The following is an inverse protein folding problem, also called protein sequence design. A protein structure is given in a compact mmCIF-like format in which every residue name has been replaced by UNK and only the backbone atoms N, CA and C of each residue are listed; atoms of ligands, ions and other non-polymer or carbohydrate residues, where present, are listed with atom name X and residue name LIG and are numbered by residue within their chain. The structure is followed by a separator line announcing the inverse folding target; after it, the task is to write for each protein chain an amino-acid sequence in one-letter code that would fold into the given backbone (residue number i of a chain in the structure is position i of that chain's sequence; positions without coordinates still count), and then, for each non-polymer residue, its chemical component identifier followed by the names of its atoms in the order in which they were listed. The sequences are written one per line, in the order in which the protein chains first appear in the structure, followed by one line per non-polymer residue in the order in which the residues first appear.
data_IF_027929400197
#
_entry.id   IF_027929400197
#
_cell.length_a   1.000
_cell.length_b   1.000
_cell.length_c   1.000
_cell.angle_alpha   90.00
_cell.angle_beta   90.00
_cell.angle_gamma   90.00
#
_symmetry.space_group_name_H-M   'P 1'
#
loop_
_entity.id
_entity.type
_entity.pdbx_description
1 polymer ?
#
# COMPACT_ATOMS: atom_id res chain seq x y z
N UNK A 1 22.67 -1.50 2.06
CA UNK A 1 21.19 -1.40 3.07
C UNK A 1 20.78 -0.38 3.68
N UNK A 2 19.68 -0.09 3.37
CA UNK A 2 18.78 0.79 4.38
C UNK A 2 19.04 0.28 5.80
N UNK A 3 19.47 1.26 6.80
CA UNK A 3 20.00 0.77 8.16
C UNK A 3 18.41 0.41 8.85
N UNK A 4 17.12 0.45 8.07
CA UNK A 4 15.87 0.12 8.67
C UNK A 4 15.15 -0.99 8.10
N UNK A 5 16.26 -1.64 7.41
CA UNK A 5 15.99 -2.57 6.26
C UNK A 5 15.20 -2.52 4.84
N UNK A 6 14.77 -1.69 4.86
CA UNK A 6 14.18 -1.07 3.48
C UNK A 6 14.70 -1.55 2.23
N UNK A 7 14.27 -2.30 1.26
CA UNK A 7 14.99 -2.62 -0.27
C UNK A 7 13.83 -1.45 -0.98
N UNK A 8 14.98 -0.58 -1.59
CA UNK A 8 14.83 0.86 -2.44
C UNK A 8 14.66 -0.06 -3.74
N UNK A 9 14.69 -0.82 -4.07
CA UNK A 9 14.57 -1.55 -5.69
C UNK A 9 13.67 -2.88 -5.61
N UNK A 10 12.88 -2.88 -6.06
CA UNK A 10 11.94 -4.26 -6.32
C UNK A 10 12.68 -5.36 -6.35
N UNK A 11 13.94 -5.27 -7.03
CA UNK A 11 14.28 -6.37 -7.87
C UNK A 11 14.95 -6.81 -6.80
N UNK A 12 15.55 -5.99 -5.88
CA UNK A 12 16.48 -6.72 -4.41
C UNK A 12 15.44 -7.34 -3.12
N UNK A 13 14.19 -7.41 -3.61
CA UNK A 13 13.23 -8.29 -2.69
C UNK A 13 13.75 -9.90 -2.11
N UNK A 14 14.01 -9.78 -1.05
CA UNK A 14 13.84 -11.34 -0.44
C UNK A 14 13.18 -12.27 -1.02
N UNK A 15 13.19 -13.35 -1.64
CA UNK A 15 12.49 -14.24 -2.19
C UNK A 15 11.47 -15.34 -0.58
N UNK A 16 10.42 -15.55 -1.15
CA UNK A 16 9.98 -16.89 0.03
C UNK A 16 11.12 -17.53 0.69
N UNK A 17 10.46 -18.16 1.94
CA UNK A 17 11.05 -19.22 2.49
C UNK A 17 10.16 -20.42 2.80
N UNK A 18 11.14 -21.43 2.64
CA UNK A 18 9.91 -22.34 2.26
C UNK A 18 9.55 -22.87 3.83
N UNK A 19 8.42 -23.21 3.27
CA UNK A 19 7.50 -23.73 5.18
C UNK A 19 7.76 -22.29 5.84
N UNK A 20 7.41 -21.36 5.92
CA UNK A 20 7.31 -20.27 6.53
C UNK A 20 6.97 -19.46 5.62
N UNK A 21 5.56 -19.28 6.61
CA UNK A 21 4.47 -17.40 5.99
C UNK A 21 5.56 -16.16 6.07
N UNK A 22 5.72 -15.73 5.04
CA UNK A 22 6.59 -14.57 4.90
C UNK A 22 5.50 -13.56 4.75
N UNK A 23 5.88 -12.50 5.02
CA UNK A 23 5.14 -10.81 4.83
C UNK A 23 5.82 -10.33 3.99
N UNK A 24 5.40 -9.65 2.95
CA UNK A 24 6.04 -8.78 2.06
C UNK A 24 4.81 -7.08 1.96
N UNK A 25 5.72 -6.19 2.77
CA UNK A 25 4.88 -4.76 3.13
C UNK A 25 5.23 -3.90 2.04
N UNK A 26 4.26 -3.49 1.28
CA UNK A 26 4.20 -2.49 0.24
C UNK A 26 3.55 -1.47 1.36
N UNK A 27 3.94 0.02 1.47
CA UNK A 27 4.06 1.34 1.90
C UNK A 27 4.07 2.32 0.84
N UNK A 28 3.06 3.12 1.09
CA UNK A 28 3.21 4.29 -0.55
C UNK A 28 2.07 5.41 0.06
N UNK A 29 2.90 6.75 0.12
CA UNK A 29 2.63 8.26 0.24
C UNK A 29 2.01 8.05 -1.37
N UNK A 30 0.41 8.54 -1.51
CA UNK A 30 -0.04 8.36 -3.10
C UNK A 30 0.24 9.94 -3.70
N UNK A 31 0.12 11.02 -2.38
CA UNK A 31 0.38 12.59 -2.46
C UNK A 31 1.80 13.07 -2.07
N UNK A 32 2.36 13.82 -3.19
CA UNK A 32 3.53 14.98 -2.38
C UNK A 32 3.71 15.39 -1.46
N UNK A 33 2.56 15.34 -0.56
CA UNK A 33 2.62 16.39 0.36
C UNK A 33 3.40 15.70 1.39
N UNK A 34 4.77 16.62 1.96
CA UNK A 34 5.76 15.51 3.01
C UNK A 34 5.22 15.33 4.12
N UNK A 35 4.01 15.34 4.57
CA UNK A 35 3.08 14.35 5.52
C UNK A 35 2.87 13.17 5.83
N UNK A 36 2.45 12.78 4.17
CA UNK A 36 2.09 11.26 3.85
C UNK A 36 3.76 10.89 3.45
N UNK A 37 4.73 11.25 3.06
CA UNK A 37 6.06 10.92 2.83
C UNK A 37 6.37 10.34 4.23
N UNK A 38 6.33 11.35 5.31
CA UNK A 38 6.87 11.04 7.08
C UNK A 38 5.79 9.82 7.38
N UNK A 39 4.44 10.15 7.28
CA UNK A 39 3.96 9.03 7.63
C UNK A 39 4.16 7.62 7.06
N UNK A 40 4.19 7.10 5.77
CA UNK A 40 4.42 6.06 5.18
C UNK A 40 6.05 5.41 5.70
N UNK A 41 6.76 6.36 5.74
CA UNK A 41 8.35 5.97 7.14
C UNK A 41 8.21 5.46 7.98
N UNK A 42 7.46 5.96 8.38
CA UNK A 42 7.25 5.91 10.04
C UNK A 42 6.22 4.49 10.23
N UNK A 43 5.39 4.45 9.64
CA UNK A 43 4.18 3.15 9.24
C UNK A 43 5.37 1.90 8.52
N UNK A 44 6.03 2.08 7.60
CA UNK A 44 6.99 1.54 6.75
C UNK A 44 7.74 0.49 8.58
N UNK A 45 8.26 1.11 9.27
CA UNK A 45 9.25 0.58 9.89
C UNK A 45 8.86 0.08 10.88
N UNK A 46 7.28 0.50 11.56
CA UNK A 46 6.72 -0.39 12.69
C UNK A 46 6.06 -1.58 11.93
N UNK A 47 5.72 -1.53 10.50
CA UNK A 47 5.33 -2.98 9.98
C UNK A 47 6.51 -4.20 9.94
N UNK A 48 7.72 -3.68 8.92
CA UNK A 48 8.48 -4.13 8.76
C UNK A 48 8.92 -5.11 10.22
N UNK A 49 9.15 -4.54 11.50
CA UNK A 49 8.91 -4.98 12.38
C UNK A 49 7.98 -5.71 12.92
N UNK A 50 6.86 -5.35 13.04
CA UNK A 50 5.82 -6.17 13.22
C UNK A 50 5.79 -7.83 12.96
N UNK A 51 6.16 -7.93 11.38
CA UNK A 51 5.71 -8.77 10.76
C UNK A 51 7.06 -9.53 10.54
N UNK A 52 8.18 -9.00 11.00
CA UNK A 52 9.47 -9.87 10.56
C UNK A 52 10.23 -9.59 8.85
N UNK A 53 9.68 -8.32 8.32
CA UNK A 53 9.89 -8.33 6.97
C UNK A 53 10.68 -7.30 6.78
N UNK A 54 11.52 -7.44 7.28
CA UNK A 54 13.18 -6.90 6.35
C UNK A 54 13.66 -7.51 5.77
N UNK A 55 14.16 -6.51 4.34
CA UNK A 55 14.29 -6.97 3.55
C UNK A 55 13.46 -7.41 2.71
N UNK A 56 11.90 -7.35 2.71
CA UNK A 56 10.53 -7.81 1.79
C UNK A 56 10.08 -6.37 2.50
N UNK A 57 10.71 -5.54 2.78
CA UNK A 57 9.81 -3.86 2.51
C UNK A 57 10.07 -3.06 1.36
N UNK A 58 8.59 -2.83 0.67
CA UNK A 58 9.11 -1.56 0.01
C UNK A 58 8.38 -0.58 0.30
N UNK A 59 8.73 0.94 0.40
CA UNK A 59 8.54 1.92 0.44
C UNK A 59 8.79 3.37 -0.49
N UNK A 60 7.11 3.64 -1.42
CA UNK A 60 7.06 4.72 -2.25
C UNK A 60 6.63 6.11 -1.59
N UNK A 61 7.77 6.80 -0.94
CA UNK A 61 7.14 7.88 -0.47
C UNK A 61 7.92 9.41 -0.88
N UNK A 62 8.31 9.22 -2.16
CA UNK A 62 8.66 10.29 -2.80
C UNK A 62 9.85 11.23 -1.20
N UNK A 63 10.23 12.20 -1.89
CA UNK A 63 10.82 13.27 -0.82
C UNK A 63 9.79 13.57 0.67
N UNK A 64 10.70 13.35 1.95
CA UNK A 64 9.57 14.16 2.80
C UNK A 64 10.07 15.52 3.32
N UNK A 65 10.92 16.28 2.91
CA UNK A 65 11.19 17.69 3.23
C UNK A 65 12.29 18.20 4.07
N UNK A 66 13.23 16.73 4.57
CA UNK A 66 13.57 16.82 5.17
C UNK A 66 15.33 16.52 5.01
N UNK A 67 15.72 16.34 3.73
CA UNK A 67 16.73 16.08 3.02
C UNK A 67 17.49 14.66 3.35
N UNK A 68 16.50 13.60 3.67
CA UNK A 68 17.27 12.65 3.65
C UNK A 68 17.13 11.63 2.32
N UNK A 69 17.51 10.48 2.15
CA UNK A 69 17.49 9.66 1.07
C UNK A 69 15.95 9.34 0.28
N UNK A 70 16.11 10.29 -1.34
CA UNK A 70 15.06 9.89 -1.81
C UNK A 70 14.46 8.74 -1.97
N UNK A 71 13.29 8.45 -1.68
CA UNK A 71 12.94 7.07 -2.14
C UNK A 71 12.18 7.52 -3.37
N UNK A 72 11.34 6.15 -4.02
CA UNK A 72 10.68 6.32 -5.54
C UNK A 72 9.50 6.91 -4.82
N UNK A 73 8.64 7.70 -5.63
CA UNK A 73 7.57 8.45 -5.57
C UNK A 73 6.53 7.63 -5.35
N UNK A 74 5.41 7.62 -4.66
CA UNK A 74 4.25 6.56 -5.10
C UNK A 74 3.35 7.11 -6.06
N UNK A 75 2.87 6.15 -7.17
CA UNK A 75 2.02 6.68 -7.69
C UNK A 75 1.42 5.09 -8.13
N UNK A 76 0.01 5.35 -9.49
CA UNK A 76 -0.52 4.10 -9.10
C UNK A 76 0.07 3.14 -10.30
N UNK A 77 1.07 3.63 -11.01
CA UNK A 77 2.03 2.66 -11.76
C UNK A 77 3.14 2.36 -10.96
N UNK A 78 3.88 3.31 -10.04
CA UNK A 78 4.62 2.76 -9.26
C UNK A 78 4.29 1.76 -8.34
N UNK A 79 2.92 1.72 -7.81
CA UNK A 79 2.19 1.08 -7.28
C UNK A 79 1.84 -0.54 -8.12
N UNK A 80 1.40 -0.55 -8.36
CA UNK A 80 1.28 -1.22 -9.90
C UNK A 80 2.50 -2.43 -9.84
N UNK A 81 3.69 -1.53 -10.59
CA UNK A 81 5.33 -2.74 -10.41
C UNK A 81 5.39 -3.00 -9.74
N UNK A 82 5.59 -2.99 -8.43
CA UNK A 82 5.77 -2.97 -6.48
C UNK A 82 5.04 -4.41 -6.71
N UNK A 83 3.70 -4.19 -6.53
CA UNK A 83 2.94 -5.05 -6.11
C UNK A 83 3.25 -6.71 -7.71
N UNK A 84 2.99 -6.54 -8.62
CA UNK A 84 3.80 -7.47 -9.88
C UNK A 84 5.01 -7.95 -9.25
N UNK A 85 6.18 -7.17 -8.64
CA UNK A 85 7.42 -7.87 -8.02
C UNK A 85 7.13 -8.88 -6.75
N UNK A 86 6.25 -8.40 -5.86
CA UNK A 86 5.72 -9.00 -4.70
C UNK A 86 5.01 -10.38 -5.46
N UNK A 87 4.61 -10.14 -5.62
CA UNK A 87 3.38 -11.55 -6.83
C UNK A 87 4.83 -12.63 -7.51
N UNK A 88 5.67 -12.33 -7.92
CA UNK A 88 6.62 -12.85 -8.71
C UNK A 88 7.48 -13.75 -7.66
N UNK A 89 7.51 -13.10 -6.58
CA UNK A 89 8.85 -13.36 -5.14
C UNK A 89 7.82 -14.31 -4.02
N UNK A 90 6.57 -13.88 -4.08
CA UNK A 90 5.91 -14.56 -2.80
C UNK A 90 5.67 -15.72 -3.16
N UNK A 91 5.11 -16.60 -1.95
CA UNK A 91 4.56 -17.72 -2.26
C UNK A 91 3.27 -17.67 -2.32
N UNK A 92 2.56 -17.25 -3.57
CA UNK A 92 0.74 -16.99 -3.14
C UNK A 92 -0.20 -17.67 -2.21
N UNK A 93 0.27 -19.11 -1.27
CA UNK A 93 -0.52 -20.02 -0.90
C UNK A 93 -0.28 -19.69 0.67
N UNK A 94 0.76 -19.39 0.78
CA UNK A 94 1.02 -19.04 2.12
C UNK A 94 1.75 -17.56 2.77
N UNK A 95 2.30 -16.92 1.98
CA UNK A 95 2.67 -15.55 2.41
C UNK A 95 1.67 -14.73 2.51
N UNK A 96 1.82 -13.65 3.00
CA UNK A 96 1.08 -12.33 3.08
C UNK A 96 1.45 -10.97 3.00
N UNK A 97 0.59 -10.65 1.47
CA UNK A 97 0.68 -9.02 1.27
C UNK A 97 0.39 -8.21 2.54
N UNK A 98 0.81 -7.03 3.21
CA UNK A 98 0.60 -5.78 3.94
C UNK A 98 0.73 -4.62 2.95
N UNK A 99 -0.53 -4.05 2.74
CA UNK A 99 -0.60 -3.61 1.88
C UNK A 99 -1.06 -2.07 2.93
N UNK A 100 0.11 -0.80 2.90
CA UNK A 100 -0.47 0.06 3.57
C UNK A 100 -0.22 1.58 2.12
N UNK A 101 -1.19 1.88 2.61
CA UNK A 101 -1.30 3.58 1.93
C UNK A 101 -1.84 4.77 2.48
N UNK A 102 -1.42 5.51 1.97
CA UNK A 102 -1.38 7.40 2.91
C UNK A 102 -1.85 8.36 1.83
N UNK A 103 -3.21 8.96 1.91
CA UNK A 103 -3.17 10.26 0.83
C UNK A 103 -4.28 10.79 0.97
N UNK A 104 -4.63 11.60 0.48
CA UNK A 104 -6.44 12.46 0.47
C UNK A 104 -7.10 11.00 -0.09
N UNK A 105 -8.53 11.23 0.55
CA UNK A 105 -9.31 9.95 -0.16
C UNK A 105 -10.95 10.63 -0.44
N UNK A 106 -11.40 10.42 -1.02
CA UNK A 106 -12.78 10.95 -1.46
C UNK A 106 -14.24 9.68 -1.60
N UNK A 107 -15.16 9.68 -1.71
CA UNK A 107 -15.96 8.70 -2.07
C UNK A 107 -15.87 7.62 -3.22
N UNK A 108 -14.93 8.28 -4.07
CA UNK A 108 -14.42 6.56 -5.47
C UNK A 108 -13.26 6.32 -5.49
N UNK A 109 -12.30 7.05 -3.95
CA UNK A 109 -10.72 6.42 -3.86
C UNK A 109 -10.10 7.49 -3.32
N UNK A 110 -8.74 6.72 -3.41
CA UNK A 110 -7.65 7.30 -2.58
C UNK A 110 -7.49 8.30 -3.74
N UNK A 111 -6.96 9.35 -3.78
CA UNK A 111 -6.02 10.50 -4.86
C UNK A 111 -4.66 10.10 -4.63
N UNK A 112 -3.82 10.56 -6.15
CA UNK A 112 -2.90 10.43 -6.76
C UNK A 112 -2.38 12.23 -6.81
N UNK A 113 -1.25 12.09 -6.23
CA UNK A 113 -0.78 13.87 -6.92
C UNK A 113 0.14 13.86 -6.58
N UNK A 114 1.11 14.06 -8.01
CA UNK A 114 2.54 14.21 -7.71
C UNK A 114 3.37 15.55 -8.18
N UNK A 115 2.49 16.55 -7.58
CA UNK A 115 2.04 18.00 -8.38
C UNK A 115 2.35 18.19 -9.85
N UNK A 116 3.70 18.52 -10.27
CA UNK A 116 3.66 18.75 -11.67
C UNK A 116 3.64 17.23 -12.45
N UNK A 117 3.94 16.83 -12.08
CA UNK A 117 3.79 14.90 -12.52
C UNK A 117 3.59 14.05 -12.79
N UNK A 118 1.83 14.35 -12.22
CA UNK A 118 0.50 13.82 -12.46
C UNK A 118 -0.43 13.81 -11.67
N UNK A 119 -1.40 13.99 -11.32
CA UNK A 119 -2.83 13.23 -10.59
C UNK A 119 -3.55 12.53 -11.48
N UNK A 120 -4.72 12.06 -9.91
CA UNK A 120 -5.54 11.10 -10.33
C UNK A 120 -5.92 10.47 -9.25
N UNK A 121 -6.78 9.01 -9.27
CA UNK A 121 -7.13 8.25 -8.21
C UNK A 121 -7.29 7.23 -8.28
N UNK A 122 -6.73 6.00 -7.72
CA UNK A 122 -7.18 5.17 -7.48
C UNK A 122 -8.01 4.53 -6.77
N UNK A 123 -9.55 3.63 -7.59
CA UNK A 123 -10.59 3.54 -7.07
C UNK A 123 -10.74 1.47 -6.84
N UNK A 124 -11.60 1.21 -5.81
CA UNK A 124 -11.66 0.13 -5.28
C UNK A 124 -11.55 -0.73 -6.29
N UNK A 125 -12.06 -0.88 -7.33
CA UNK A 125 -12.43 -1.80 -8.50
C UNK A 125 -10.90 -1.30 -9.30
N UNK A 126 -10.06 -0.85 -9.57
CA UNK A 126 -8.64 -0.91 -9.74
C UNK A 126 -7.73 -1.41 -9.00
N UNK A 127 -7.66 -1.49 -7.58
CA UNK A 127 -7.15 -2.08 -6.96
C UNK A 127 -7.70 -3.65 -6.54
N UNK A 128 -8.75 -3.86 -6.46
CA UNK A 128 -9.21 -5.12 -6.65
C UNK A 128 -8.74 -6.02 -7.88
N UNK A 129 -8.72 -5.61 -8.70
CA UNK A 129 -8.56 -6.62 -9.88
C UNK A 129 -6.99 -6.45 -9.81
N UNK A 130 -6.04 -5.13 -9.49
CA UNK A 130 -4.51 -5.43 -9.60
C UNK A 130 -4.08 -6.70 -8.84
N UNK A 131 -4.99 -6.91 -7.66
CA UNK A 131 -4.70 -7.59 -6.54
C UNK A 131 -4.83 -9.34 -7.12
N UNK A 132 -6.26 -8.87 -7.57
CA UNK A 132 -6.65 -9.85 -8.47
C UNK A 132 -6.13 -11.20 -9.63
N UNK A 133 -5.66 -10.10 -10.78
CA UNK A 133 -4.97 -10.54 -12.03
C UNK A 133 -3.31 -10.88 -11.54
N UNK A 134 -3.11 -10.78 -10.18
CA UNK A 134 -1.44 -10.73 -9.65
C UNK A 134 -1.57 -12.37 -9.11
N UNK A 135 -3.03 -12.18 -8.72
CA UNK A 135 -3.41 -13.52 -7.65
C UNK A 135 -2.45 -13.75 -5.97
N UNK A 136 -2.29 -12.68 -5.90
CA UNK A 136 -1.61 -12.36 -4.22
C UNK A 136 -3.67 -12.35 -3.77
N UNK A 137 -3.43 -13.29 -2.63
CA UNK A 137 -4.74 -13.88 -2.23
C UNK A 137 -4.89 -13.32 -0.77
N UNK A 138 -3.88 -13.68 0.27
CA UNK A 138 -3.49 -13.18 1.61
C UNK A 138 -3.33 -11.99 1.75
N UNK A 139 -4.16 -10.98 2.23
CA UNK A 139 -3.80 -9.58 2.27
C UNK A 139 -4.48 -8.99 3.82
N UNK A 140 -3.50 -8.25 4.12
CA UNK A 140 -3.79 -7.47 5.25
C UNK A 140 -3.72 -5.65 4.16
N UNK A 141 -4.79 -4.89 4.46
CA UNK A 141 -4.82 -3.83 3.26
C UNK A 141 -5.42 -2.79 4.56
N UNK A 142 -4.49 -1.35 4.34
CA UNK A 142 -4.48 -0.52 5.67
C UNK A 142 -4.55 0.75 4.76
N UNK A 143 -5.71 1.37 5.18
CA UNK A 143 -5.39 2.68 4.05
C UNK A 143 -6.29 3.83 5.18
N UNK A 144 -5.05 4.86 4.98
CA UNK A 144 -5.04 5.60 5.93
C UNK A 144 -5.53 7.16 4.50
N UNK A 145 -6.94 7.23 5.13
CA UNK A 145 -7.60 8.62 4.13
C UNK A 145 -8.79 8.72 4.43
N UNK A 146 -9.19 9.51 3.93
CA UNK A 146 -11.02 9.98 4.14
C UNK A 146 -11.28 9.23 3.24
N UNK A 147 -13.03 8.83 4.02
CA UNK A 147 -13.93 7.41 2.71
C UNK A 147 -13.22 6.71 2.32
N UNK A 148 -11.99 5.83 3.19
CA UNK A 148 -11.58 4.62 2.69
C UNK A 148 -12.14 3.60 3.04
N UNK A 149 -13.01 3.72 3.55
CA UNK A 149 -13.94 2.85 3.64
C UNK A 149 -15.46 2.14 2.71
N UNK A 150 -15.26 3.02 1.65
CA UNK A 150 -15.57 2.47 0.02
C UNK A 150 -14.42 1.10 -0.31
N UNK A 151 -13.50 1.07 -0.35
CA UNK A 151 -13.09 0.52 0.02
C UNK A 151 -13.55 -1.56 0.27
N UNK A 152 -14.15 -1.05 1.16
CA UNK A 152 -14.28 -2.48 2.38
C UNK A 152 -15.08 -3.76 1.33
N UNK A 153 -16.00 -2.83 1.06
CA UNK A 153 -17.40 -3.85 0.30
C UNK A 153 -16.57 -4.52 -1.01
N UNK A 154 -15.52 -4.33 -1.73
CA UNK A 154 -15.06 -4.84 -2.92
C UNK A 154 -13.58 -5.58 -2.33
N UNK A 155 -12.86 -5.07 -1.42
CA UNK A 155 -12.08 -5.94 -1.20
C UNK A 155 -11.74 -6.97 0.26
N UNK A 156 -12.95 -6.64 0.72
CA UNK A 156 -13.05 -8.15 1.97
C UNK A 156 -13.36 -9.33 1.54
N UNK A 157 -12.62 -10.19 1.94
CA UNK A 157 -12.81 -11.38 1.82
C UNK A 157 -12.41 -12.72 2.84
N UNK A 158 -12.54 -13.50 2.83
CA UNK A 158 -12.00 -14.54 3.87
C UNK A 158 -10.77 -14.59 4.06
N UNK A 159 -9.97 -14.57 2.95
CA UNK A 159 -8.12 -13.98 2.70
C UNK A 159 -7.56 -12.36 3.02
N UNK A 160 -9.02 -11.62 3.45
CA UNK A 160 -8.41 -10.07 3.30
C UNK A 160 -8.57 -9.58 4.37
N UNK A 161 -8.42 -8.80 4.99
CA UNK A 161 -8.46 -8.01 5.91
C UNK A 161 -8.31 -6.89 5.85
N UNK A 162 -9.20 -6.06 6.29
CA UNK A 162 -9.22 -4.43 5.31
C UNK A 162 -9.39 -3.48 6.91
N UNK A 163 -8.70 -2.38 6.83
CA UNK A 163 -8.22 -1.42 7.64
C UNK A 163 -8.83 -0.26 7.25
N UNK A 164 -9.54 0.85 7.73
CA UNK A 164 -9.98 2.20 7.12
C UNK A 164 -9.77 2.85 7.94
N UNK A 165 -9.52 4.37 7.93
CA UNK A 165 -9.80 5.28 8.93
C UNK A 165 -11.00 5.71 9.08
N UNK A 166 -11.74 5.79 7.62
CA UNK A 166 -13.71 6.15 7.96
C UNK A 166 -14.28 4.83 7.50
N UNK A 167 -15.31 4.69 7.98
CA UNK A 167 -16.29 4.30 7.34
C UNK A 167 -16.92 5.54 6.03
N UNK A 168 -17.57 4.76 5.29
CA UNK A 168 -18.13 5.37 3.79
C UNK A 168 -19.57 5.59 5.23
N UNK A 169 -19.50 7.41 5.63
CA UNK A 169 -20.84 7.31 5.94
C UNK A 169 -21.77 7.79 4.89
N UNK A 170 -22.87 6.14 5.08
CA UNK A 170 -24.07 6.05 4.23
C UNK A 170 -24.55 7.87 4.25
N UNK A 171 -24.16 8.85 3.13
CA UNK A 171 -25.51 9.77 3.63
C UNK A 171 -26.96 9.26 3.22
N UNK A 172 -27.76 9.49 4.35
CA UNK A 172 -29.32 9.07 4.09
C UNK A 172 -29.38 9.70 3.04
N UNK A 173 -30.02 9.07 2.25
CA UNK A 173 -31.02 9.46 1.24
C UNK A 173 -32.29 10.46 1.94
N UNK A 174 -32.05 11.86 2.43
CA UNK A 174 -33.39 12.25 2.91
C UNK A 174 -34.43 11.83 1.74
N UNK A 175 -35.49 11.63 2.15
CA UNK A 175 -36.78 10.72 1.78
C UNK A 175 -37.58 12.47 2.33
N UNK A 176 -37.68 13.47 1.09
CA UNK A 176 -38.43 14.22 1.14
C UNK A 176 -39.55 14.04 -0.38
#
# INVERSE_FOLDING_TARGET
RDPRGFVHQPGRLAPERSGVIDAYVVVAALDSDPVFAREARASAVVLARRYGAEGRTIVLAGPDGRGGAALPMGSPAALDLVLARVAEVMNPAEDVLILYTTSHGAGFGLYYNDGDQGYGAIGPAHLWRELSDLGIRNRLILLSACYSGVFVPMLSSDTTAIVTEHLATRERAGLF
#
